data_IF_205919781050
#
_entry.id   IF_205919781050
#
_cell.length_a   1.000
_cell.length_b   1.000
_cell.length_c   1.000
_cell.angle_alpha   90.00
_cell.angle_beta   90.00
_cell.angle_gamma   90.00
#
_symmetry.space_group_name_H-M   'P 1'
#
loop_
_entity.id
_entity.type
_entity.pdbx_description
1 polymer ?
#
# COMPACT_ATOMS: atom_id res chain seq x y z
N UNK A 1 -0.24 -6.92 -13.18
CA UNK A 1 -0.66 -5.71 -13.95
C UNK A 1 -1.60 -5.31 -13.09
N UNK A 2 -1.14 -3.57 -12.48
CA UNK A 2 -1.99 -3.19 -11.81
C UNK A 2 -3.19 -2.57 -12.80
N UNK A 3 -4.51 -2.63 -12.83
CA UNK A 3 -5.58 -2.28 -13.80
C UNK A 3 -6.25 -1.22 -13.06
N UNK A 4 -6.81 -0.46 -14.15
CA UNK A 4 -7.63 1.08 -13.46
C UNK A 4 -9.06 0.63 -13.11
N UNK A 5 -9.82 -0.74 -13.89
CA UNK A 5 -10.98 -0.37 -14.20
C UNK A 5 -11.75 -1.72 -12.60
N UNK A 6 -12.49 -0.98 -12.31
CA UNK A 6 -13.20 -1.53 -11.15
C UNK A 6 -12.80 -1.02 -9.57
N UNK A 7 -12.47 0.07 -9.51
CA UNK A 7 -11.93 0.56 -8.42
C UNK A 7 -12.22 1.88 -7.61
N UNK A 8 -12.91 3.37 -9.01
CA UNK A 8 -13.61 4.01 -8.34
C UNK A 8 -12.32 5.26 -9.21
N UNK A 9 -12.75 6.51 -8.91
CA UNK A 9 -11.93 7.45 -9.79
C UNK A 9 -10.57 7.34 -8.53
N UNK A 10 -10.64 7.41 -7.06
CA UNK A 10 -9.68 7.56 -6.51
C UNK A 10 -8.53 6.32 -6.58
N UNK A 11 -8.68 5.02 -6.89
CA UNK A 11 -7.77 4.05 -7.38
C UNK A 11 -6.94 4.64 -8.49
N UNK A 12 -8.10 5.24 -9.38
CA UNK A 12 -7.30 5.65 -10.58
C UNK A 12 -5.79 6.74 -10.58
N UNK A 13 -6.18 7.91 -9.66
CA UNK A 13 -5.87 8.82 -9.01
C UNK A 13 -4.23 7.83 -8.31
N UNK A 14 -4.51 6.78 -7.00
CA UNK A 14 -3.64 6.76 -6.51
C UNK A 14 -2.71 6.40 -7.31
N UNK A 15 -3.16 5.24 -8.64
CA UNK A 15 -2.16 4.65 -9.47
C UNK A 15 -1.91 5.37 -10.50
N UNK A 16 -1.81 6.59 -10.59
CA UNK A 16 -1.48 8.04 -10.98
C UNK A 16 -0.41 8.59 -10.51
N UNK A 17 -0.75 8.80 -9.37
CA UNK A 17 0.27 9.21 -8.37
C UNK A 17 1.56 8.55 -8.10
N UNK A 18 1.42 7.36 -8.13
CA UNK A 18 2.43 6.67 -7.44
C UNK A 18 3.14 6.11 -8.81
N UNK A 19 2.91 5.98 -10.32
CA UNK A 19 3.45 6.02 -11.43
C UNK A 19 3.94 6.98 -12.02
N UNK A 20 3.48 8.37 -11.14
CA UNK A 20 4.64 9.84 -11.56
C UNK A 20 5.48 9.50 -10.15
N UNK A 21 5.57 9.31 -9.08
CA UNK A 21 6.46 9.26 -7.90
C UNK A 21 7.82 8.06 -8.48
N UNK A 22 7.26 6.82 -9.15
CA UNK A 22 8.27 6.39 -9.62
C UNK A 22 8.90 6.31 -10.81
N UNK A 23 8.62 6.78 -12.26
CA UNK A 23 8.86 7.80 -12.75
C UNK A 23 9.52 8.70 -12.74
N UNK A 24 10.06 9.78 -11.66
CA UNK A 24 10.35 10.46 -11.02
C UNK A 24 11.42 9.85 -10.42
N UNK A 25 11.98 8.81 -9.86
CA UNK A 25 12.56 8.17 -9.58
C UNK A 25 13.52 7.07 -10.73
N UNK A 26 12.97 7.90 -11.67
CA UNK A 26 13.50 6.68 -12.80
C UNK A 26 13.58 4.92 -12.60
N UNK A 27 12.86 4.56 -11.57
CA UNK A 27 12.73 3.25 -11.25
C UNK A 27 13.96 2.75 -11.06
N UNK A 28 14.70 3.81 -10.35
CA UNK A 28 15.86 3.45 -9.51
C UNK A 28 15.99 2.39 -8.49
N UNK A 29 16.37 1.07 -8.74
CA UNK A 29 16.05 -0.07 -7.53
C UNK A 29 16.52 0.38 -6.41
N UNK A 30 15.81 -0.49 -5.56
CA UNK A 30 15.56 0.06 -4.24
C UNK A 30 17.40 -0.09 -3.98
N UNK A 31 17.91 0.87 -2.93
CA UNK A 31 18.83 0.94 -2.02
C UNK A 31 18.63 -0.51 -0.68
N UNK A 32 16.94 -0.28 -0.92
CA UNK A 32 17.31 -1.04 0.62
C UNK A 32 15.55 -1.82 0.44
N UNK A 33 15.12 -2.39 0.65
CA UNK A 33 14.12 -3.33 0.40
C UNK A 33 12.78 -2.82 1.47
N UNK A 34 11.67 -2.69 1.55
CA UNK A 34 10.69 -2.32 2.78
C UNK A 34 10.85 -3.49 3.95
N UNK A 35 10.84 -3.27 4.81
CA UNK A 35 10.72 -4.34 6.02
C UNK A 35 9.81 -5.57 5.77
N UNK A 36 10.06 -6.52 6.10
CA UNK A 36 9.76 -7.87 5.28
C UNK A 36 8.81 -8.39 6.59
N UNK A 37 8.80 -7.61 8.06
CA UNK A 37 8.05 -7.85 8.88
C UNK A 37 6.44 -7.58 8.55
N UNK A 38 5.74 -8.93 9.32
CA UNK A 38 4.40 -8.41 9.66
C UNK A 38 3.64 -8.40 7.98
N UNK A 39 4.37 -8.08 6.72
CA UNK A 39 3.90 -8.63 5.82
C UNK A 39 2.61 -9.73 5.02
N UNK A 40 1.46 -9.50 4.88
CA UNK A 40 0.65 -10.87 4.53
C UNK A 40 1.43 -11.68 3.63
N UNK A 41 1.57 -13.43 3.89
CA UNK A 41 2.16 -14.44 3.38
C UNK A 41 1.35 -14.29 1.98
N UNK A 42 0.50 -13.78 1.53
CA UNK A 42 0.09 -13.54 0.35
C UNK A 42 1.17 -12.86 -0.86
N UNK A 43 1.72 -11.82 -0.25
CA UNK A 43 2.65 -11.12 -0.73
C UNK A 43 3.79 -11.50 -0.83
N UNK A 44 4.54 -11.99 -0.04
CA UNK A 44 5.56 -13.25 0.29
C UNK A 44 5.67 -13.77 -0.73
N UNK A 45 4.41 -14.50 -0.62
CA UNK A 45 4.35 -15.56 -1.71
C UNK A 45 4.56 -14.95 -3.24
N UNK A 46 4.19 -14.21 -3.23
CA UNK A 46 3.90 -13.27 -4.54
C UNK A 46 5.46 -12.74 -5.37
N UNK A 47 5.53 -12.31 -4.47
CA UNK A 47 7.17 -11.86 -4.69
C UNK A 47 8.32 -13.22 -4.15
N UNK A 48 8.08 -14.01 -3.73
CA UNK A 48 8.71 -15.02 -4.19
C UNK A 48 8.93 -15.52 -5.23
N UNK A 49 8.14 -15.95 -6.19
CA UNK A 49 7.76 -16.21 -7.78
C UNK A 49 7.79 -15.02 -8.82
N UNK A 50 8.71 -14.55 -8.49
CA UNK A 50 9.09 -13.37 -9.54
C UNK A 50 8.11 -12.40 -9.72
N UNK A 51 7.11 -12.20 -9.05
CA UNK A 51 5.60 -11.48 -9.17
C UNK A 51 4.82 -11.82 -10.96
N UNK A 52 5.62 -13.26 -11.20
CA UNK A 52 5.36 -13.88 -12.65
C UNK A 52 4.14 -14.98 -12.33
N UNK A 53 3.31 -14.66 -13.08
CA UNK A 53 2.12 -15.82 -13.43
C UNK A 53 1.37 -17.03 -12.28
N UNK A 54 1.73 -16.27 -10.96
CA UNK A 54 0.64 -17.37 -9.98
C UNK A 54 -0.91 -17.13 -9.60
N UNK A 55 -1.48 -17.41 -9.70
CA UNK A 55 -3.20 -17.12 -9.64
C UNK A 55 -3.30 -16.13 -8.45
N UNK A 56 -3.83 -15.20 -8.70
CA UNK A 56 -4.21 -14.06 -7.57
C UNK A 56 -4.41 -15.07 -6.01
N UNK A 57 -3.92 -14.63 -4.93
CA UNK A 57 -4.23 -15.67 -4.00
C UNK A 57 -5.34 -15.65 -3.34
N UNK A 58 -5.95 -17.03 -3.14
CA UNK A 58 -7.45 -17.01 -3.30
C UNK A 58 -7.39 -16.13 -1.01
N UNK A 59 -8.12 -14.82 -1.06
CA UNK A 59 -8.32 -14.48 0.16
C UNK A 59 -9.45 -14.56 0.77
N UNK A 60 -9.42 -16.15 0.83
CA UNK A 60 -10.67 -16.70 2.01
C UNK A 60 -11.16 -16.13 3.27
N UNK A 61 -10.90 -15.36 3.54
CA UNK A 61 -10.94 -14.37 4.60
C UNK A 61 -10.66 -13.03 4.79
N UNK A 62 -11.50 -12.10 3.99
CA UNK A 62 -11.26 -10.79 3.64
C UNK A 62 -10.77 -9.41 5.20
N UNK A 63 -11.67 -10.02 6.17
CA UNK A 63 -11.50 -9.33 7.19
C UNK A 63 -10.16 -9.52 8.09
N UNK A 64 -10.00 -10.39 7.91
CA UNK A 64 -8.52 -11.32 8.67
C UNK A 64 -7.50 -10.46 7.75
N UNK A 65 -7.05 -10.42 6.33
CA UNK A 65 -6.43 -10.05 5.33
C UNK A 65 -6.84 -8.39 5.11
N UNK A 66 -7.45 -7.69 5.78
CA UNK A 66 -7.66 -6.60 5.88
C UNK A 66 -6.71 -5.97 7.13
N UNK A 67 -7.12 -6.76 8.02
CA UNK A 67 -6.47 -6.58 10.02
C UNK A 67 -4.77 -6.32 9.14
N UNK A 68 -4.49 -7.94 8.92
CA UNK A 68 -3.48 -7.90 8.46
C UNK A 68 -2.52 -7.20 7.42
N UNK A 69 -3.24 -6.42 6.60
CA UNK A 69 -2.73 -4.98 5.82
C UNK A 69 -2.73 -3.59 7.07
N UNK A 70 -3.39 -3.34 7.09
CA UNK A 70 -3.50 -2.44 8.21
C UNK A 70 -2.33 -2.74 9.39
N UNK A 71 -2.15 -3.90 10.33
CA UNK A 71 -0.76 -4.25 10.66
C UNK A 71 0.77 -3.43 10.36
N UNK A 72 0.79 -4.22 9.10
CA UNK A 72 1.69 -4.28 8.39
C UNK A 72 2.09 -2.34 7.31
N UNK A 73 0.85 -1.80 6.84
CA UNK A 73 1.06 -0.70 6.23
C UNK A 73 1.28 0.37 7.87
N UNK A 74 1.04 0.27 8.99
CA UNK A 74 0.96 0.75 10.34
C UNK A 74 2.80 0.35 10.40
N UNK A 75 3.27 -0.69 10.55
CA UNK A 75 4.80 -0.75 10.91
C UNK A 75 5.83 -0.30 9.97
N UNK A 76 5.51 -0.31 8.54
CA UNK A 76 6.59 0.68 7.95
C UNK A 76 6.27 1.51 7.69
N UNK A 77 5.56 2.57 8.20
CA UNK A 77 5.48 3.93 8.54
C UNK A 77 6.07 4.65 8.90
N UNK A 78 6.36 5.70 9.07
CA UNK A 78 7.17 6.25 9.97
C UNK A 78 6.73 7.07 11.17
N UNK A 79 7.19 6.56 12.56
CA UNK A 79 6.72 6.63 13.93
C UNK A 79 5.97 8.01 14.20
N UNK A 80 6.02 8.84 13.47
CA UNK A 80 5.26 10.49 13.29
C UNK A 80 3.70 10.20 13.10
N UNK A 81 3.75 9.44 11.63
CA UNK A 81 2.22 9.37 12.10
C UNK A 81 1.42 7.93 12.61
N UNK A 82 1.94 7.21 13.21
CA UNK A 82 1.72 6.42 14.50
C UNK A 82 1.01 6.84 15.77
N UNK A 83 -0.20 6.75 15.76
CA UNK A 83 -1.14 6.71 17.05
C UNK A 83 -0.63 6.45 18.26
N UNK A 84 -0.17 6.97 19.72
CA UNK A 84 -0.13 6.33 20.82
C UNK A 84 -1.02 6.30 21.51
N UNK A 85 -2.56 6.27 21.24
CA UNK A 85 -3.06 6.41 22.17
C UNK A 85 -4.22 4.78 22.32
N UNK A 86 -3.14 3.98 22.28
CA UNK A 86 -3.54 2.61 22.05
C UNK A 86 -4.87 2.11 20.61
N UNK A 87 -5.27 2.96 20.08
CA UNK A 87 -5.62 3.08 18.22
C UNK A 87 -4.54 3.48 17.00
N UNK A 88 -4.05 1.73 17.37
CA UNK A 88 -3.17 1.67 16.58
C UNK A 88 -3.39 0.74 15.18
N UNK A 89 -4.85 1.13 14.73
CA UNK A 89 -5.58 0.70 13.77
C UNK A 89 -5.15 1.51 12.18
N UNK A 90 -5.30 3.02 12.75
CA UNK A 90 -5.40 4.59 11.65
C UNK A 90 -3.89 4.96 12.02
N UNK A 91 -3.71 5.66 11.02
CA UNK A 91 -2.35 6.39 10.89
C UNK A 91 -2.62 8.03 11.24
N UNK A 92 -2.01 8.60 11.96
CA UNK A 92 -2.20 10.24 11.44
C UNK A 92 -2.02 10.87 10.35
N UNK A 93 -2.79 11.78 9.78
CA UNK A 93 -2.89 12.57 8.56
C UNK A 93 -2.47 13.93 8.87
N UNK A 94 -1.69 14.11 9.59
CA UNK A 94 -1.25 15.50 10.20
C UNK A 94 0.16 15.14 10.53
N UNK A 95 1.03 16.56 10.67
CA UNK A 95 2.08 16.26 10.92
C UNK A 95 2.97 16.61 10.01
N UNK A 96 4.42 16.53 10.09
CA UNK A 96 5.58 16.41 9.19
C UNK A 96 6.32 15.52 9.72
N UNK A 97 7.36 14.79 9.28
CA UNK A 97 9.11 14.34 9.49
C UNK A 97 9.19 13.05 8.13
N UNK A 98 10.12 12.42 8.36
CA UNK A 98 11.20 12.25 7.40
C UNK A 98 10.14 10.67 6.95
N UNK A 99 9.76 10.51 5.72
CA UNK A 99 9.20 9.40 4.93
C UNK A 99 10.47 8.47 4.77
N UNK A 100 11.43 8.34 4.45
CA UNK A 100 12.29 7.29 3.95
C UNK A 100 11.99 5.93 4.17
N UNK A 101 10.87 5.56 4.95
CA UNK A 101 10.90 4.25 5.63
C UNK A 101 9.69 3.71 4.68
N UNK A 102 8.86 4.39 3.77
CA UNK A 102 7.71 4.37 3.10
C UNK A 102 8.44 4.65 1.75
N UNK A 103 9.13 5.80 1.63
CA UNK A 103 9.52 6.53 0.31
C UNK A 103 10.30 5.04 -0.77
N UNK A 104 10.16 4.32 -0.52
CA UNK A 104 11.04 3.09 -1.04
C UNK A 104 10.13 2.76 -2.46
N UNK A 105 11.16 3.01 -3.65
CA UNK A 105 11.30 2.93 -4.73
C UNK A 105 11.29 1.66 -5.59
N UNK A 106 10.66 1.22 -6.69
CA UNK A 106 10.56 0.11 -7.21
C UNK A 106 10.11 -1.26 -6.34
N UNK A 107 10.69 -2.57 -6.91
CA UNK A 107 9.46 -3.59 -6.86
C UNK A 107 9.22 -4.13 -5.49
N UNK A 108 10.07 -3.87 -4.41
CA UNK A 108 9.53 -3.39 -2.85
C UNK A 108 9.39 -2.50 -2.28
N UNK A 109 9.02 -1.57 -3.12
CA UNK A 109 8.27 -0.64 -2.52
C UNK A 109 6.55 0.08 -2.72
N UNK A 110 5.78 1.24 -3.10
CA UNK A 110 4.48 1.09 -2.93
C UNK A 110 3.72 0.22 -3.95
N UNK A 111 4.45 -0.59 -5.42
CA UNK A 111 4.18 -1.16 -5.91
C UNK A 111 3.17 -2.30 -5.13
N UNK A 112 3.99 -2.84 -4.09
CA UNK A 112 3.32 -4.36 -3.12
C UNK A 112 2.14 -3.84 -2.50
N UNK A 113 1.97 -2.63 -1.86
CA UNK A 113 1.12 -1.80 -0.66
C UNK A 113 -0.33 -2.07 -2.17
N UNK A 114 -0.44 -1.06 -3.09
CA UNK A 114 -1.24 -0.99 -4.29
C UNK A 114 -1.80 -2.80 -4.60
N UNK A 115 -0.99 -3.47 -5.32
CA UNK A 115 -1.18 -5.19 -5.29
C UNK A 115 -2.20 -5.70 -4.44
N UNK A 116 -1.99 -5.44 -2.74
CA UNK A 116 -2.67 -6.04 -2.25
C UNK A 116 -3.82 -5.35 -1.69
N UNK A 117 -3.85 -3.90 -1.62
CA UNK A 117 -5.15 -3.28 -2.09
C UNK A 117 -5.78 -3.96 -3.03
N UNK A 118 -5.67 -4.13 -4.15
CA UNK A 118 -6.54 -4.63 -5.62
C UNK A 118 -6.46 -6.02 -4.97
N UNK A 119 -5.70 -7.01 -4.35
CA UNK A 119 -6.56 -8.34 -3.75
C UNK A 119 -7.90 -8.20 -3.32
N UNK A 120 -7.45 -7.28 -2.20
CA UNK A 120 -8.75 -7.05 -1.03
C UNK A 120 -9.88 -6.68 -1.64
N UNK A 121 -9.56 -5.21 -2.98
CA UNK A 121 -10.82 -5.19 -3.45
C UNK A 121 -11.56 -6.62 -3.84
N UNK A 122 -10.62 -7.32 -5.06
CA UNK A 122 -11.08 -8.23 -5.59
C UNK A 122 -11.78 -8.92 -4.62
N UNK A 123 -11.39 -9.03 -3.44
CA UNK A 123 -12.07 -10.41 -2.79
C UNK A 123 -13.16 -10.01 -1.80
N UNK A 124 -13.82 -8.36 -1.90
CA UNK A 124 -14.89 -8.07 -1.33
C UNK A 124 -16.26 -8.48 -2.26
N UNK A 125 -15.79 -8.66 -3.58
CA UNK A 125 -16.92 -9.34 -4.45
C UNK A 125 -18.34 -8.49 -4.16
N UNK A 126 -18.39 -7.15 -3.60
CA UNK A 126 -19.44 -6.03 -3.43
C UNK A 126 -20.24 -6.21 -2.05
N UNK A 127 -19.40 -6.50 -0.68
CA UNK A 127 -19.36 -6.48 0.44
C UNK A 127 -19.02 -4.88 0.66
N UNK A 128 -19.90 -3.87 1.14
CA UNK A 128 -20.37 -2.33 1.48
C UNK A 128 -19.46 -2.30 2.51
N UNK A 129 -19.79 -3.24 3.89
CA UNK A 129 -18.91 -3.06 4.85
C UNK A 129 -17.27 -3.38 4.73
N UNK A 130 -17.09 -4.29 4.50
CA UNK A 130 -15.53 -4.34 3.82
C UNK A 130 -15.06 -3.22 2.88
N UNK A 131 -15.85 -2.73 1.92
CA UNK A 131 -15.46 -1.79 0.93
C UNK A 131 -15.45 -0.05 1.62
N UNK A 132 -16.07 -0.17 2.59
CA UNK A 132 -15.63 1.21 3.62
C UNK A 132 -14.15 1.10 4.25
N UNK A 133 -13.66 -0.02 5.13
CA UNK A 133 -12.70 0.16 5.16
C UNK A 133 -11.04 -0.33 3.81
N UNK A 134 -11.60 -0.91 3.02
CA UNK A 134 -10.86 -0.90 1.56
C UNK A 134 -10.47 0.94 1.31
N UNK A 135 -11.95 1.47 1.03
CA UNK A 135 -11.89 2.90 0.16
C UNK A 135 -10.67 3.78 1.80
N UNK A 136 -11.04 3.62 3.04
CA UNK A 136 -9.95 4.09 3.60
C UNK A 136 -8.44 3.78 3.99
N UNK A 137 -8.27 2.73 3.59
CA UNK A 137 -6.81 2.38 3.35
C UNK A 137 -6.52 2.85 1.98
N UNK A 138 -7.34 3.24 0.87
CA UNK A 138 -6.74 3.82 -0.34
C UNK A 138 -6.39 4.89 -0.31
N UNK A 139 -7.15 5.81 0.63
CA UNK A 139 -7.21 7.10 0.92
C UNK A 139 -5.83 7.57 1.79
N UNK A 140 -5.91 6.72 2.97
CA UNK A 140 -4.50 6.70 3.17
C UNK A 140 -3.08 6.32 2.68
N UNK A 141 -3.37 5.69 2.11
CA UNK A 141 -2.21 5.29 0.54
C UNK A 141 -1.86 6.72 0.00
N UNK A 142 -3.06 7.26 -0.90
CA UNK A 142 -3.28 8.14 -1.35
C UNK A 142 -2.38 9.13 -0.73
N UNK A 143 -2.40 9.64 0.12
CA UNK A 143 -2.41 10.81 1.34
C UNK A 143 -0.59 10.39 1.07
N UNK A 144 -0.30 9.31 1.38
CA UNK A 144 1.18 8.89 1.81
C UNK A 144 1.88 9.40 0.43
N UNK A 145 1.69 9.03 -0.48
CA UNK A 145 2.08 9.53 -1.98
C UNK A 145 1.96 10.70 -2.05
N UNK A 146 0.94 11.39 -2.20
CA UNK A 146 1.02 12.62 -2.04
C UNK A 146 2.25 13.33 -1.58
N UNK A 147 2.21 13.03 -0.32
CA UNK A 147 3.03 13.74 0.61
C UNK A 147 4.89 13.39 0.21
N UNK A 148 4.84 12.27 -0.18
CA UNK A 148 5.99 11.88 -0.14
C UNK A 148 6.57 12.41 -1.50
N UNK A 149 5.58 12.44 -2.95
CA UNK A 149 5.69 13.23 -3.59
C UNK A 149 6.48 14.58 -3.95
N UNK A 150 5.58 15.46 -2.99
CA UNK A 150 6.09 16.77 -2.73
C UNK A 150 7.58 16.90 -1.75
N UNK A 151 7.93 15.86 -1.23
CA UNK A 151 8.70 15.79 -0.22
C UNK A 151 10.53 15.75 -1.10
N UNK A 152 10.47 14.95 -2.09
CA UNK A 152 11.18 14.41 -3.18
C UNK A 152 11.99 15.66 -4.27
N UNK A 153 13.27 15.58 -3.92
CA UNK A 153 13.85 16.65 -4.42
C UNK A 153 13.70 17.18 -5.91
N UNK A 154 13.15 17.87 -6.71
CA UNK A 154 12.81 17.76 -8.21
C UNK A 154 13.94 17.69 -8.37
#
# INVERSE_FOLDING_TARGET
MLVAGGGGDLWAKTVDVWWKYEKAARFAGPAKGKGTALRPKEVSGWIAHARCGGPVPAIVDVYSFASKWWTWWVEINPKWRTRTDGVATRLRKEGEGDWSSVASTGPNGMLNILVCLRWWYDALKGDEGGMEGWKEALEDVNWALERISKSSPS
#
